data_IF_734307928292
#
_entry.id   IF_734307928292
#
_cell.length_a   1.000
_cell.length_b   1.000
_cell.length_c   1.000
_cell.angle_alpha   90.00
_cell.angle_beta   90.00
_cell.angle_gamma   90.00
#
_symmetry.space_group_name_H-M   'P 1'
#
loop_
_entity.id
_entity.type
_entity.pdbx_description
1 polymer ?
#
# COMPACT_ATOMS: atom_id res chain seq x y z
N UNK A 1 62.80 -36.39 -43.43
CA UNK A 1 61.40 -35.59 -44.21
C UNK A 1 60.36 -35.60 -43.81
N UNK A 2 60.14 -36.38 -43.03
CA UNK A 2 58.48 -36.47 -41.98
C UNK A 2 58.29 -35.40 -41.37
N UNK A 3 59.07 -34.93 -39.98
CA UNK A 3 58.91 -34.10 -38.91
C UNK A 3 58.78 -32.49 -39.26
N UNK A 4 58.99 -32.46 -40.54
CA UNK A 4 58.23 -30.82 -40.81
C UNK A 4 56.65 -30.96 -41.40
N UNK A 5 56.21 -31.93 -42.04
CA UNK A 5 55.24 -32.51 -42.56
C UNK A 5 53.96 -32.12 -41.12
N UNK A 6 54.36 -32.44 -40.27
CA UNK A 6 53.41 -32.57 -39.38
C UNK A 6 52.91 -31.36 -38.78
N UNK A 7 54.37 -30.40 -38.32
CA UNK A 7 53.95 -29.32 -38.11
C UNK A 7 53.54 -27.97 -38.75
N UNK A 8 52.98 -28.44 -40.06
CA UNK A 8 52.23 -27.63 -40.92
C UNK A 8 50.83 -27.74 -41.13
N UNK A 9 49.98 -28.55 -40.91
CA UNK A 9 49.19 -29.05 -40.39
C UNK A 9 48.81 -28.92 -38.86
N UNK A 10 48.96 -28.29 -37.89
CA UNK A 10 48.52 -27.62 -36.52
C UNK A 10 48.08 -26.35 -36.91
N UNK A 11 48.10 -25.60 -37.85
CA UNK A 11 48.01 -23.89 -38.34
C UNK A 11 47.01 -24.10 -38.96
N UNK A 12 46.02 -24.51 -39.02
CA UNK A 12 44.54 -24.66 -40.04
C UNK A 12 43.35 -24.78 -38.69
N UNK A 13 43.20 -24.92 -38.01
CA UNK A 13 42.27 -24.44 -37.09
C UNK A 13 41.68 -23.16 -36.79
N UNK A 14 40.41 -23.13 -37.94
CA UNK A 14 39.81 -21.91 -37.85
C UNK A 14 39.49 -21.84 -35.79
N UNK A 15 39.71 -20.64 -35.17
CA UNK A 15 39.58 -19.90 -34.14
C UNK A 15 38.12 -20.03 -34.12
N UNK A 16 37.28 -20.32 -33.22
CA UNK A 16 35.60 -20.21 -33.47
C UNK A 16 35.40 -18.47 -33.57
N UNK A 17 34.32 -18.06 -34.24
CA UNK A 17 33.80 -16.54 -34.36
C UNK A 17 33.69 -16.26 -33.00
N UNK A 18 33.49 -15.21 -32.56
CA UNK A 18 32.68 -14.90 -30.83
C UNK A 18 31.32 -15.12 -31.46
N UNK A 19 30.46 -16.14 -30.69
CA UNK A 19 29.11 -16.57 -30.59
C UNK A 19 28.37 -15.01 -30.73
N UNK A 20 28.01 -14.24 -31.35
CA UNK A 20 27.01 -13.86 -31.84
C UNK A 20 25.79 -14.09 -31.11
N UNK A 21 24.55 -13.62 -29.96
CA UNK A 21 23.73 -14.27 -29.46
C UNK A 21 23.25 -13.59 -30.74
N UNK A 22 21.94 -14.84 -31.69
CA UNK A 22 21.23 -14.76 -32.31
C UNK A 22 20.10 -14.29 -32.01
N UNK A 23 18.91 -14.07 -32.60
CA UNK A 23 17.67 -13.94 -31.69
C UNK A 23 17.33 -15.40 -32.16
N UNK A 24 17.64 -16.19 -32.73
CA UNK A 24 17.30 -17.74 -32.68
C UNK A 24 17.51 -18.42 -31.12
N UNK A 25 18.48 -17.63 -30.37
CA UNK A 25 18.86 -17.97 -28.92
C UNK A 25 17.82 -17.20 -27.39
N UNK A 26 17.14 -16.35 -28.41
CA UNK A 26 16.16 -15.75 -27.35
C UNK A 26 15.11 -16.82 -26.78
N UNK A 27 15.72 -17.56 -25.62
CA UNK A 27 14.44 -18.58 -25.12
C UNK A 27 13.21 -17.68 -24.73
N UNK A 28 11.96 -18.03 -25.12
CA UNK A 28 10.72 -17.69 -25.25
C UNK A 28 10.25 -17.02 -23.72
N UNK A 29 10.80 -15.97 -22.98
CA UNK A 29 10.33 -15.69 -21.85
C UNK A 29 9.03 -16.27 -21.61
N UNK A 30 8.95 -16.74 -20.67
CA UNK A 30 7.43 -17.04 -20.05
C UNK A 30 6.13 -15.98 -20.68
N UNK A 31 5.50 -16.39 -20.83
CA UNK A 31 4.34 -15.67 -21.26
C UNK A 31 3.71 -15.24 -19.88
N UNK A 32 3.34 -14.23 -19.51
CA UNK A 32 2.16 -14.09 -18.57
C UNK A 32 1.07 -14.83 -18.31
N UNK A 33 0.65 -15.66 -17.49
CA UNK A 33 -0.51 -16.75 -17.20
C UNK A 33 -1.48 -15.38 -17.12
N UNK A 34 -2.26 -15.31 -18.21
CA UNK A 34 -3.60 -14.95 -18.73
C UNK A 34 -4.31 -15.25 -18.68
N UNK A 35 -4.86 -16.81 -18.41
CA UNK A 35 -5.83 -17.87 -18.61
C UNK A 35 -6.42 -18.06 -17.22
N UNK A 36 -7.62 -18.17 -17.54
CA UNK A 36 -8.43 -18.79 -16.22
C UNK A 36 -8.31 -19.87 -15.78
N UNK A 37 -7.09 -20.15 -15.28
CA UNK A 37 -6.11 -21.45 -14.88
C UNK A 37 -6.45 -21.70 -13.28
N UNK A 38 -6.30 -23.12 -13.11
CA UNK A 38 -6.94 -23.22 -11.31
C UNK A 38 -5.69 -22.73 -10.66
N UNK A 39 -5.00 -21.72 -11.09
CA UNK A 39 -3.53 -21.54 -10.23
C UNK A 39 -4.95 -19.64 -9.41
N UNK A 40 -4.76 -20.22 -8.18
CA UNK A 40 -5.49 -18.61 -7.22
C UNK A 40 -4.48 -18.00 -7.46
N UNK A 41 -3.44 -17.86 -7.48
CA UNK A 41 -2.56 -16.75 -7.35
C UNK A 41 -1.67 -16.29 -8.35
N UNK A 42 -2.03 -15.46 -9.55
CA UNK A 42 -1.39 -15.09 -10.07
C UNK A 42 -0.69 -13.92 -10.22
N UNK A 43 0.35 -13.22 -10.66
CA UNK A 43 1.19 -12.38 -10.85
C UNK A 43 0.38 -11.03 -11.64
N UNK A 44 0.52 -10.08 -10.87
CA UNK A 44 0.03 -8.37 -11.43
C UNK A 44 1.03 -7.95 -11.18
N UNK A 45 0.95 -6.90 -12.38
CA UNK A 45 2.51 -5.84 -12.60
C UNK A 45 1.72 -4.69 -11.99
N UNK A 46 2.74 -3.84 -12.03
CA UNK A 46 1.65 -2.25 -11.15
C UNK A 46 0.51 -1.71 -12.20
N UNK A 47 0.71 -1.54 -13.43
CA UNK A 47 -0.19 -1.44 -14.23
C UNK A 47 -1.37 -1.82 -13.88
N UNK A 48 -1.18 -3.80 -14.39
CA UNK A 48 -2.65 -4.47 -14.20
C UNK A 48 -3.04 -4.16 -12.69
N UNK A 49 -2.70 -3.89 -11.86
CA UNK A 49 -3.05 -3.84 -10.44
C UNK A 49 -3.68 -2.41 -10.00
N UNK A 50 -3.08 -1.41 -10.54
CA UNK A 50 -4.10 -0.12 -10.59
C UNK A 50 -5.00 -0.10 -11.82
N UNK A 51 -4.81 -0.79 -13.03
CA UNK A 51 -6.48 -0.73 -13.86
C UNK A 51 -7.14 -1.65 -13.09
N UNK A 52 -7.09 -2.30 -11.99
CA UNK A 52 -7.90 -3.45 -11.48
C UNK A 52 -8.25 -2.89 -9.81
N UNK A 53 -7.73 -1.62 -9.26
CA UNK A 53 -7.77 -1.35 -8.56
C UNK A 53 -8.79 0.26 -8.73
N UNK A 54 -10.23 -0.14 -9.38
CA UNK A 54 -11.37 0.92 -9.49
C UNK A 54 -11.96 1.42 -7.91
N UNK A 55 -11.57 2.69 -8.17
CA UNK A 55 -11.76 3.79 -6.91
C UNK A 55 -13.56 3.72 -6.46
N UNK A 56 -14.22 2.67 -6.28
CA UNK A 56 -16.11 3.09 -6.04
C UNK A 56 -16.32 3.43 -4.99
N UNK A 57 -16.12 4.64 -4.85
CA UNK A 57 -16.16 5.73 -3.47
C UNK A 57 -17.86 5.54 -3.43
N UNK A 58 -18.44 6.24 -4.51
CA UNK A 58 -19.82 6.31 -4.62
C UNK A 58 -21.15 4.71 -5.10
N UNK A 59 -19.93 3.72 -5.30
CA UNK A 59 -21.33 2.48 -6.11
C UNK A 59 -20.80 1.17 -4.93
N UNK A 60 -19.49 1.53 -3.87
CA UNK A 60 -19.16 0.52 -2.97
C UNK A 60 -20.69 0.35 -2.49
N UNK A 61 -20.93 -1.49 -2.49
CA UNK A 61 -22.37 -2.10 -1.86
C UNK A 61 -21.69 -1.99 -0.45
N UNK A 62 -20.82 -1.92 -0.20
CA UNK A 62 -20.31 -1.55 1.33
C UNK A 62 -21.19 -0.71 1.91
N UNK A 63 -22.27 -1.56 3.06
CA UNK A 63 -22.61 -0.57 3.78
C UNK A 63 -22.46 0.48 4.20
N UNK A 64 -23.28 1.62 3.85
CA UNK A 64 -22.31 2.77 4.72
C UNK A 64 -22.35 2.27 6.43
N UNK A 65 -21.30 2.54 7.01
CA UNK A 65 -20.92 1.97 8.00
C UNK A 65 -21.83 2.53 9.21
N UNK A 66 -22.33 1.40 9.79
CA UNK A 66 -23.43 1.80 11.00
C UNK A 66 -23.50 2.52 11.93
N UNK A 67 -24.42 3.50 12.16
CA UNK A 67 -24.66 4.08 13.66
C UNK A 67 -23.67 3.47 14.13
N UNK A 68 -22.87 4.68 14.92
CA UNK A 68 -21.78 4.03 16.21
C UNK A 68 -22.52 3.42 17.30
N UNK A 69 -21.91 2.43 17.80
CA UNK A 69 -22.70 1.76 18.86
C UNK A 69 -23.10 3.02 20.00
N UNK A 70 -23.51 2.26 21.07
CA UNK A 70 -24.93 3.13 21.80
C UNK A 70 -23.89 3.62 22.93
N UNK A 71 -24.34 5.29 22.41
CA UNK A 71 -22.94 6.08 23.46
C UNK A 71 -21.69 6.30 23.09
N UNK A 72 -21.34 5.45 22.02
CA UNK A 72 -19.89 5.75 21.21
C UNK A 72 -19.65 6.96 20.01
N UNK A 73 -18.66 6.93 19.65
CA UNK A 73 -18.33 7.84 18.36
C UNK A 73 -18.00 7.06 16.80
N UNK A 74 -17.80 7.45 15.84
CA UNK A 74 -17.38 6.75 14.46
C UNK A 74 -15.87 6.67 14.64
N UNK A 75 -15.40 7.91 15.53
CA UNK A 75 -14.11 7.57 15.68
C UNK A 75 -13.55 6.65 16.97
N UNK A 76 -14.32 6.44 17.86
CA UNK A 76 -14.09 4.89 18.80
C UNK A 76 -13.88 4.23 18.73
N UNK A 77 -14.89 3.48 17.81
CA UNK A 77 -15.28 2.32 17.50
C UNK A 77 -14.15 2.27 16.50
N UNK A 78 -14.17 3.04 15.34
CA UNK A 78 -12.68 2.73 14.32
C UNK A 78 -11.85 2.89 14.86
N UNK A 79 -11.22 3.41 16.10
CA UNK A 79 -10.14 3.46 16.92
C UNK A 79 -9.78 1.94 17.14
N UNK A 80 -10.38 1.37 18.23
CA UNK A 80 -10.85 0.33 18.67
C UNK A 80 -11.00 -0.97 17.68
N UNK A 81 -11.29 -1.00 16.66
CA UNK A 81 -11.38 -1.86 15.75
C UNK A 81 -10.20 -1.89 15.22
N UNK A 82 -9.36 -0.70 14.47
CA UNK A 82 -7.90 -0.71 14.49
C UNK A 82 -7.25 -1.35 15.30
N UNK A 83 -7.34 -1.28 16.64
CA UNK A 83 -6.19 -1.79 17.19
C UNK A 83 -5.96 -3.05 17.95
N UNK A 84 -7.30 -3.94 17.16
CA UNK A 84 -6.78 -5.48 17.27
C UNK A 84 -6.56 -5.39 15.95
N UNK A 85 -6.51 -5.30 14.65
CA UNK A 85 -5.84 -5.50 13.42
C UNK A 85 -4.74 -4.65 13.16
N UNK A 86 -4.13 -3.88 14.22
CA UNK A 86 -2.52 -3.11 13.49
C UNK A 86 -1.88 -3.60 15.04
N UNK A 87 -0.46 -4.22 14.87
CA UNK A 87 0.58 -4.51 15.71
C UNK A 87 1.63 -3.69 15.66
N UNK A 88 1.56 -2.36 14.48
CA UNK A 88 2.52 -1.86 14.85
C UNK A 88 2.69 -0.98 15.67
N UNK A 89 4.14 -0.46 16.53
CA UNK A 89 4.30 -0.24 17.68
C UNK A 89 3.54 1.60 17.92
N UNK A 90 3.77 2.14 16.51
CA UNK A 90 3.95 3.31 16.16
C UNK A 90 2.00 3.57 16.68
N UNK A 91 1.05 2.56 16.22
CA UNK A 91 -0.34 2.59 16.22
C UNK A 91 -0.65 2.69 17.64
N UNK A 92 -0.35 1.65 18.54
CA UNK A 92 -0.20 1.08 19.70
C UNK A 92 -0.04 2.41 20.55
N UNK A 93 1.04 2.93 20.49
CA UNK A 93 1.19 4.49 21.33
C UNK A 93 0.34 5.36 21.15
N UNK A 94 0.04 5.51 19.57
CA UNK A 94 -0.87 6.37 19.39
C UNK A 94 -2.29 5.77 19.81
N UNK A 95 -3.02 4.70 20.02
CA UNK A 95 -3.89 4.59 20.66
C UNK A 95 -3.95 4.98 22.07
N UNK A 96 -2.97 4.33 22.50
CA UNK A 96 -2.82 4.37 24.49
C UNK A 96 -3.03 6.42 24.55
N UNK A 97 -2.46 7.31 23.85
CA UNK A 97 -2.49 8.76 23.82
C UNK A 97 -3.71 8.91 23.60
N UNK A 98 -4.38 8.42 22.65
CA UNK A 98 -5.71 8.99 22.24
C UNK A 98 -6.70 8.81 22.78
N UNK A 99 -7.00 7.45 23.47
CA UNK A 99 -7.99 6.54 24.21
C UNK A 99 -8.81 7.48 25.52
N UNK A 100 -7.94 8.27 25.71
CA UNK A 100 -8.69 8.93 27.02
C UNK A 100 -9.62 10.44 26.65
N UNK A 101 -9.28 10.80 25.39
CA UNK A 101 -9.87 11.94 24.44
C UNK A 101 -11.39 11.84 23.66
N UNK A 102 -10.88 10.52 23.43
CA UNK A 102 -12.47 9.80 22.39
C UNK A 102 -13.45 8.90 22.93
N UNK A 103 -13.43 9.09 24.29
CA UNK A 103 -14.36 8.64 24.94
C UNK A 103 -15.83 8.92 24.88
N UNK A 104 -16.61 9.92 24.47
CA UNK A 104 -17.87 10.84 24.08
C UNK A 104 -17.59 11.73 23.03
N UNK A 105 -18.92 12.07 22.39
CA UNK A 105 -18.77 13.03 21.26
C UNK A 105 -18.29 14.47 21.52
N UNK A 106 -19.32 15.23 23.05
CA UNK A 106 -18.59 16.46 23.07
C UNK A 106 -16.82 16.36 23.68
N UNK A 107 -16.39 15.27 24.17
CA UNK A 107 -14.98 15.39 24.15
C UNK A 107 -13.86 15.33 23.12
N UNK A 108 -14.64 14.75 22.13
CA UNK A 108 -13.90 14.75 20.13
C UNK A 108 -13.81 15.82 19.71
N UNK A 109 -15.42 16.89 20.18
CA UNK A 109 -15.18 17.88 19.40
C UNK A 109 -14.56 18.91 19.85
N UNK A 110 -14.29 18.73 21.37
CA UNK A 110 -14.06 20.14 22.36
C UNK A 110 -11.86 19.53 22.26
N UNK A 111 -11.05 18.30 21.94
CA UNK A 111 -10.33 18.01 21.84
C UNK A 111 -10.02 18.24 20.08
N UNK A 112 -11.11 18.04 19.19
CA UNK A 112 -10.81 18.07 17.97
C UNK A 112 -9.21 18.40 17.21
N UNK A 113 -8.85 19.81 17.79
CA UNK A 113 -7.67 19.91 17.23
C UNK A 113 -6.34 19.06 17.86
N UNK A 114 -6.36 19.22 19.10
CA UNK A 114 -5.30 17.95 19.38
C UNK A 114 -5.30 16.38 18.87
N UNK A 115 -6.42 15.87 18.45
CA UNK A 115 -6.85 14.47 18.13
C UNK A 115 -6.47 14.69 16.44
N UNK A 116 -6.83 15.76 15.68
CA UNK A 116 -5.94 15.82 14.37
C UNK A 116 -4.42 16.62 14.50
N UNK A 117 -4.09 16.87 14.84
CA UNK A 117 -2.51 17.25 15.36
C UNK A 117 -1.86 15.77 15.38
N UNK A 118 -2.17 14.99 16.47
CA UNK A 118 -1.88 13.86 16.52
C UNK A 118 -2.11 12.91 15.09
N UNK A 119 -3.19 12.89 14.64
CA UNK A 119 -3.53 11.72 13.09
C UNK A 119 -2.38 12.17 12.26
N UNK A 120 -2.21 13.55 12.02
CA UNK A 120 -1.34 14.28 10.77
C UNK A 120 0.53 13.89 11.53
N UNK A 121 0.29 13.73 12.56
CA UNK A 121 2.04 13.59 13.07
C UNK A 121 2.72 12.02 12.59
N UNK A 122 1.13 11.23 12.69
CA UNK A 122 1.20 9.55 12.80
C UNK A 122 0.77 8.90 11.03
N UNK A 123 0.77 10.15 10.22
CA UNK A 123 1.22 10.01 8.44
C UNK A 123 1.97 10.18 8.13
N UNK A 124 2.91 9.21 9.00
CA UNK A 124 4.09 9.35 7.70
C UNK A 124 4.25 7.73 6.65
N UNK A 125 4.30 8.68 5.46
CA UNK A 125 4.89 7.44 4.57
C UNK A 125 5.73 6.27 4.96
N UNK A 126 6.53 6.60 5.20
CA UNK A 126 7.42 5.37 5.45
C UNK A 126 6.72 4.59 6.64
N UNK A 127 5.93 4.65 7.28
CA UNK A 127 5.30 4.21 7.89
C UNK A 127 4.11 2.89 7.19
N UNK A 128 4.26 2.42 6.29
CA UNK A 128 3.26 1.60 4.97
C UNK A 128 2.07 0.78 5.99
N UNK A 129 2.81 0.10 7.86
CA UNK A 129 2.09 -0.55 8.00
C UNK A 129 0.48 0.39 8.99
N UNK A 130 0.70 1.65 8.96
CA UNK A 130 -0.12 2.00 9.88
C UNK A 130 -0.82 3.14 9.37
N UNK A 131 -0.53 3.39 7.67
CA UNK A 131 -1.21 4.82 6.99
C UNK A 131 -2.19 4.45 6.65
N UNK A 132 -2.98 3.25 6.42
CA UNK A 132 -4.28 2.51 6.01
C UNK A 132 -5.33 3.20 7.29
N UNK A 133 -4.42 2.62 8.66
CA UNK A 133 -5.32 2.95 10.13
C UNK A 133 -5.74 4.22 10.69
N UNK A 134 -3.98 5.11 10.17
CA UNK A 134 -4.13 6.88 9.77
C UNK A 134 -5.77 7.61 9.06
N UNK A 135 -5.57 7.03 7.89
CA UNK A 135 -6.79 7.68 6.88
C UNK A 135 -7.87 6.80 7.17
N UNK A 136 -7.98 5.77 7.74
CA UNK A 136 -9.49 5.19 8.02
C UNK A 136 -10.35 5.84 9.24
N UNK A 137 -8.72 6.26 10.57
CA UNK A 137 -9.28 6.90 11.44
C UNK A 137 -9.73 8.63 11.30
N UNK A 138 -9.22 9.29 10.14
CA UNK A 138 -9.69 10.55 9.71
C UNK A 138 -11.12 10.41 9.03
N UNK A 139 -10.98 9.22 7.94
CA UNK A 139 -12.56 9.58 7.94
C UNK A 139 -13.58 9.02 8.58
N UNK A 140 -13.29 8.63 10.12
CA UNK A 140 -14.04 8.47 10.93
C UNK A 140 -13.91 9.81 11.74
N UNK A 141 -12.90 10.25 11.98
CA UNK A 141 -13.33 11.73 12.83
C UNK A 141 -14.34 12.64 11.91
N UNK A 142 -14.01 12.65 10.77
CA UNK A 142 -14.72 13.56 9.58
C UNK A 142 -16.26 13.24 9.46
N UNK A 143 -16.77 12.11 9.90
CA UNK A 143 -17.81 11.64 10.07
C UNK A 143 -18.29 12.32 11.51
N UNK A 144 -17.96 12.30 12.70
CA UNK A 144 -18.18 12.97 13.97
C UNK A 144 -18.57 14.53 14.10
N UNK A 145 -17.24 14.91 13.28
CA UNK A 145 -17.23 16.81 12.88
C UNK A 145 -17.89 17.21 11.77
N UNK A 146 -18.27 16.46 10.89
CA UNK A 146 -19.18 16.76 9.43
C UNK A 146 -18.54 18.24 9.26
N UNK A 147 -19.29 19.36 9.35
CA UNK A 147 -18.58 20.89 8.96
C UNK A 147 -17.60 21.19 9.68
N UNK A 148 -17.46 20.67 10.82
CA UNK A 148 -16.24 21.02 11.72
C UNK A 148 -15.11 20.94 11.13
N UNK A 149 -15.45 19.81 10.66
CA UNK A 149 -13.89 18.96 9.83
C UNK A 149 -13.39 19.89 8.82
N UNK A 150 -14.37 20.57 7.73
CA UNK A 150 -13.80 21.34 6.79
C UNK A 150 -12.22 22.21 6.68
N UNK A 151 -12.31 23.13 7.81
CA UNK A 151 -10.65 23.56 8.11
C UNK A 151 -10.19 23.04 8.26
N UNK A 152 -9.74 21.65 8.33
CA UNK A 152 -8.80 20.68 8.20
C UNK A 152 -8.11 20.08 6.94
N UNK A 153 -9.46 19.91 5.81
CA UNK A 153 -8.79 19.30 5.09
C UNK A 153 -8.05 19.86 3.98
N UNK A 154 -7.68 21.37 3.85
CA UNK A 154 -5.82 21.54 3.57
C UNK A 154 -4.91 20.80 4.40
N UNK A 155 -4.76 20.59 5.55
CA UNK A 155 -3.84 20.50 6.63
C UNK A 155 -3.45 18.36 5.68
N UNK A 156 -4.69 18.11 5.76
CA UNK A 156 -4.52 16.51 5.33
C UNK A 156 -3.96 16.22 4.08
N UNK A 157 -4.60 17.26 2.92
CA UNK A 157 -3.95 16.78 1.92
C UNK A 157 -2.43 17.36 1.13
N UNK A 158 -1.78 18.84 2.36
CA UNK A 158 -0.63 19.01 2.25
C UNK A 158 0.38 17.44 3.05
N UNK A 159 -0.19 17.29 3.66
CA UNK A 159 0.63 15.95 4.77
C UNK A 159 0.68 14.75 4.02
N UNK A 160 -0.28 14.36 2.98
CA UNK A 160 0.17 13.70 1.66
C UNK A 160 0.59 13.67 0.69
N UNK A 161 0.95 15.08 0.01
CA UNK A 161 1.77 15.28 -0.83
C UNK A 161 2.70 15.84 -1.05
N UNK A 162 3.48 15.75 0.31
CA UNK A 162 4.66 16.10 0.79
C UNK A 162 5.50 14.84 0.94
#
# INVERSE_FOLDING_TARGET
SERKSQILIALSIPLPLPIMATPADSRAVKSLNNSEGSNRFVFKNFRERRNDTEIKVFRSLDKVKADPSQGSTFFKDCLVELRELNTAANFILFYEEMLPFVQTLPLVISQKELIFSKLVSGLQMKARFSLEAFLSLIAALSRDLLDSFIPFLPRVVNSLVT
#
